data_IF_492979514457
#
_entry.id   IF_492979514457
#
_cell.length_a   1.000
_cell.length_b   1.000
_cell.length_c   1.000
_cell.angle_alpha   90.00
_cell.angle_beta   90.00
_cell.angle_gamma   90.00
#
_symmetry.space_group_name_H-M   'P 1'
#
loop_
_entity.id
_entity.type
_entity.pdbx_description
1 polymer ?
#
# COMPACT_ATOMS: atom_id res chain seq x y z
N UNK A 1 12.25 2.51 -7.65
CA UNK A 1 10.67 3.45 -7.23
C UNK A 1 10.64 4.62 -6.28
N UNK A 2 9.62 5.43 -6.41
CA UNK A 2 9.74 6.55 -5.48
C UNK A 2 9.06 5.77 -3.85
N UNK A 3 9.96 6.29 -3.03
CA UNK A 3 9.47 6.28 -1.76
C UNK A 3 8.48 6.94 -0.81
N UNK A 4 8.02 6.41 0.25
CA UNK A 4 7.58 7.97 1.25
C UNK A 4 8.17 9.09 1.46
N UNK A 5 7.99 9.79 1.47
CA UNK A 5 8.27 10.98 2.32
C UNK A 5 8.58 11.14 3.72
N UNK A 6 8.18 9.70 3.91
CA UNK A 6 7.87 9.10 5.68
C UNK A 6 9.74 9.46 5.98
N UNK A 7 9.86 10.02 7.33
CA UNK A 7 11.53 10.32 7.54
C UNK A 7 11.70 9.17 8.81
N UNK A 8 11.03 7.82 8.80
CA UNK A 8 11.43 6.90 9.37
C UNK A 8 12.63 5.96 8.11
N UNK A 9 12.28 6.47 7.22
CA UNK A 9 13.45 6.14 6.16
C UNK A 9 14.70 6.51 6.76
N UNK A 10 15.75 5.85 6.50
CA UNK A 10 17.57 6.34 7.30
C UNK A 10 17.98 6.12 5.56
N UNK A 11 17.60 5.53 5.04
CA UNK A 11 18.41 5.99 3.22
C UNK A 11 18.00 7.06 2.31
N UNK A 12 18.97 7.46 1.95
CA UNK A 12 18.70 8.74 0.43
C UNK A 12 18.05 8.36 -0.65
N UNK A 13 16.82 8.30 -0.48
CA UNK A 13 15.42 7.97 -0.90
C UNK A 13 15.31 9.08 -2.32
N UNK A 14 14.80 9.01 -3.60
CA UNK A 14 13.73 9.39 -3.84
C UNK A 14 12.49 9.50 -3.32
N UNK A 15 11.86 10.59 -3.27
CA UNK A 15 10.57 10.60 -2.47
C UNK A 15 9.25 11.31 -2.64
N UNK A 16 7.99 10.36 -2.66
CA UNK A 16 6.70 11.08 -3.21
C UNK A 16 5.95 10.96 -1.73
N UNK A 17 4.82 11.77 -1.33
CA UNK A 17 3.46 11.48 -0.77
C UNK A 17 3.11 10.09 -1.21
N UNK A 18 3.16 9.14 -0.02
CA UNK A 18 2.37 7.87 -0.40
C UNK A 18 3.19 6.73 -1.29
N UNK A 19 4.54 7.63 -1.72
CA UNK A 19 5.33 6.52 -2.72
C UNK A 19 4.79 6.42 -4.41
N UNK A 20 5.26 5.11 -4.62
CA UNK A 20 4.52 4.91 -5.70
C UNK A 20 2.78 4.71 -5.37
N UNK A 21 2.50 4.26 -4.67
CA UNK A 21 0.69 4.10 -4.48
C UNK A 21 0.51 5.35 -4.21
N UNK A 22 0.93 6.22 -3.38
CA UNK A 22 -0.05 7.56 -3.40
C UNK A 22 0.20 8.09 -5.53
N UNK A 23 0.85 8.31 -5.62
CA UNK A 23 1.61 8.36 -7.31
C UNK A 23 0.61 8.06 -7.81
N UNK A 24 0.13 6.57 -7.82
CA UNK A 24 -0.77 5.26 -8.87
C UNK A 24 -2.25 5.93 -8.17
N UNK A 25 -2.41 6.32 -6.91
CA UNK A 25 -3.86 6.84 -6.81
C UNK A 25 -4.38 7.64 -6.66
N UNK A 26 -3.18 8.92 -6.96
CA UNK A 26 -3.96 10.16 -7.49
C UNK A 26 -4.37 10.09 -9.28
N UNK A 27 -3.06 9.34 -9.80
CA UNK A 27 -2.83 9.29 -11.34
C UNK A 27 -4.52 8.54 -11.51
N UNK A 28 -4.76 7.73 -11.13
CA UNK A 28 -5.98 6.51 -11.13
C UNK A 28 -7.27 7.60 -10.72
N UNK A 29 -7.37 8.50 -9.53
CA UNK A 29 -8.54 9.39 -9.64
C UNK A 29 -8.71 10.10 -10.79
N UNK A 30 -7.73 10.61 -11.44
CA UNK A 30 -7.64 11.59 -12.56
C UNK A 30 -8.45 10.68 -14.10
N UNK A 31 -7.68 9.58 -13.71
CA UNK A 31 -7.96 8.75 -15.30
C UNK A 31 -9.54 8.39 -15.40
N UNK A 32 -9.96 7.64 -14.24
CA UNK A 32 -11.50 7.38 -13.74
C UNK A 32 -12.27 8.55 -14.02
N UNK A 33 -12.15 9.90 -13.72
CA UNK A 33 -12.90 10.70 -14.10
C UNK A 33 -12.69 11.32 -15.43
N UNK A 34 -11.47 11.14 -16.17
CA UNK A 34 -11.58 11.50 -17.08
C UNK A 34 -12.10 10.63 -18.28
N UNK A 35 -12.30 9.41 -17.66
CA UNK A 35 -13.20 8.44 -18.61
C UNK A 35 -14.71 8.85 -19.16
N UNK A 36 -14.53 8.71 -20.43
CA UNK A 36 -15.88 9.04 -20.83
C UNK A 36 -17.23 8.09 -20.18
N UNK A 37 -16.53 7.18 -19.44
CA UNK A 37 -17.26 5.70 -18.62
C UNK A 37 -17.83 6.09 -17.31
N UNK A 38 -18.71 5.56 -17.00
CA UNK A 38 -19.52 5.95 -15.48
C UNK A 38 -18.11 6.17 -14.68
N UNK A 39 -18.19 6.53 -13.55
CA UNK A 39 -17.13 6.64 -12.37
C UNK A 39 -17.19 5.50 -11.57
N UNK A 40 -16.29 4.31 -11.74
CA UNK A 40 -16.06 3.18 -11.01
C UNK A 40 -14.74 3.03 -10.06
N UNK A 41 -15.37 3.26 -8.92
CA UNK A 41 -13.82 2.65 -7.94
C UNK A 41 -13.67 1.37 -7.33
N UNK A 42 -14.52 0.04 -8.14
CA UNK A 42 -14.82 -1.31 -8.01
C UNK A 42 -13.27 -1.42 -7.54
N UNK A 43 -12.96 -3.10 -6.76
CA UNK A 43 -12.19 -3.88 -6.39
C UNK A 43 -11.51 -3.89 -8.09
N UNK A 44 -12.45 -4.38 -9.04
CA UNK A 44 -11.73 -5.11 -10.32
C UNK A 44 -11.35 -4.13 -10.96
N UNK A 45 -12.17 -2.78 -10.78
CA UNK A 45 -11.28 -2.06 -11.77
C UNK A 45 -10.33 -1.46 -11.30
N UNK A 46 -10.05 -0.96 -9.82
CA UNK A 46 -9.03 -0.96 -9.33
C UNK A 46 -7.95 -2.17 -9.46
N UNK A 47 -7.85 -3.18 -9.29
CA UNK A 47 -7.22 -4.43 -9.43
C UNK A 47 -6.34 -4.15 -10.75
N UNK A 48 -7.00 -4.17 -11.62
CA UNK A 48 -7.06 -4.31 -13.04
C UNK A 48 -5.95 -3.18 -13.60
N UNK A 49 -6.36 -2.02 -13.19
CA UNK A 49 -5.25 -0.73 -13.15
C UNK A 49 -4.33 -0.43 -12.87
N UNK A 50 -4.12 -1.07 -11.64
CA UNK A 50 -2.23 -1.49 -10.55
C UNK A 50 -1.74 -2.21 -11.13
N UNK A 51 -2.51 -3.53 -11.35
CA UNK A 51 -1.63 -4.86 -12.18
C UNK A 51 -1.15 -3.71 -13.44
N UNK A 52 -2.14 -3.20 -14.44
CA UNK A 52 -1.38 -2.39 -15.50
C UNK A 52 -0.47 -2.04 -15.51
N UNK A 53 -0.14 -0.79 -14.33
CA UNK A 53 0.34 -0.01 -13.83
C UNK A 53 2.07 -0.70 -13.94
N UNK A 54 2.09 -1.89 -12.64
CA UNK A 54 2.59 -2.65 -12.26
C UNK A 54 4.07 -3.38 -13.35
N UNK A 55 3.03 -3.51 -14.83
CA UNK A 55 3.14 -4.56 -15.37
C UNK A 55 4.15 -3.96 -16.53
N UNK A 56 3.55 -2.26 -16.67
CA UNK A 56 3.95 -1.46 -17.63
C UNK A 56 5.04 -1.19 -17.37
N UNK A 57 5.22 -0.30 -16.02
CA UNK A 57 6.59 0.39 -15.27
C UNK A 57 7.26 -0.17 -14.03
N UNK A 58 7.06 -1.45 -13.92
CA UNK A 58 7.64 -2.52 -12.91
C UNK A 58 8.88 -3.10 -13.51
N UNK A 59 9.93 -3.77 -12.62
CA UNK A 59 10.68 -4.83 -12.73
C UNK A 59 11.10 -5.93 -11.36
N UNK A 60 11.06 -6.54 -11.85
CA UNK A 60 11.97 -7.09 -10.53
C UNK A 60 13.02 -6.06 -9.78
N UNK A 61 13.69 -5.48 -10.30
CA UNK A 61 14.44 -5.01 -10.02
C UNK A 61 14.44 -3.36 -9.59
N UNK A 62 13.48 -3.15 -10.35
CA UNK A 62 12.75 -1.98 -10.28
C UNK A 62 11.28 -2.00 -9.54
N UNK A 63 10.76 -2.50 -8.18
CA UNK A 63 10.03 -2.92 -7.56
C UNK A 63 8.48 -1.77 -7.54
N UNK A 64 7.77 -1.87 -7.69
CA UNK A 64 6.69 -0.93 -6.84
C UNK A 64 6.63 -0.61 -5.36
N UNK A 65 6.79 0.37 -4.98
CA UNK A 65 6.91 0.95 -3.55
C UNK A 65 5.24 0.63 -2.99
N UNK A 66 5.35 0.19 -1.55
CA UNK A 66 4.07 0.50 -0.78
C UNK A 66 5.09 0.16 0.65
N UNK A 67 4.93 1.44 1.65
CA UNK A 67 5.01 0.56 2.91
C UNK A 67 4.16 0.82 4.17
N UNK A 68 4.07 0.12 4.99
CA UNK A 68 2.93 0.19 6.02
C UNK A 68 4.04 0.16 7.40
N UNK A 69 3.72 -0.10 8.77
CA UNK A 69 4.35 -0.22 9.90
C UNK A 69 3.81 -1.56 10.37
N UNK A 70 5.07 -1.35 11.77
CA UNK A 70 4.46 -2.08 12.78
C UNK A 70 3.78 -2.58 13.47
N UNK A 71 2.91 -1.45 13.94
CA UNK A 71 1.40 -0.93 14.86
C UNK A 71 0.62 -1.24 13.77
N UNK A 72 0.58 -1.07 12.28
CA UNK A 72 -0.32 -1.57 11.64
C UNK A 72 -0.28 -2.78 11.35
N UNK A 73 0.90 -3.27 11.62
CA UNK A 73 0.52 -4.78 10.86
C UNK A 73 0.26 -5.34 12.07
N UNK A 74 0.67 -5.39 13.04
CA UNK A 74 -0.22 -6.16 14.39
C UNK A 74 -1.72 -6.09 14.56
N UNK A 75 -2.30 -4.93 13.93
CA UNK A 75 -3.61 -4.36 14.27
C UNK A 75 -3.87 -5.45 13.01
N UNK A 76 -3.71 -5.53 12.15
CA UNK A 76 -3.76 -6.69 10.78
C UNK A 76 -4.06 -7.86 11.42
N UNK A 77 -3.21 -8.27 11.85
CA UNK A 77 -2.90 -9.70 12.83
C UNK A 77 -3.94 -9.82 13.31
N UNK A 78 -3.90 -9.20 14.47
CA UNK A 78 -4.80 -9.14 15.87
C UNK A 78 -6.57 -9.29 14.93
N UNK A 79 -6.73 -8.85 13.83
CA UNK A 79 -8.44 -8.67 13.46
C UNK A 79 -8.35 -10.26 12.83
N UNK A 80 -6.80 -10.53 12.25
CA UNK A 80 -7.26 -11.94 11.10
C UNK A 80 -7.51 -13.36 12.34
N UNK A 81 -6.84 -12.78 13.66
CA UNK A 81 -6.73 -14.47 14.90
C UNK A 81 -8.19 -13.86 15.35
N UNK A 82 -8.76 -12.86 15.61
CA UNK A 82 -9.69 -12.36 16.56
C UNK A 82 -11.01 -13.36 15.12
N UNK A 83 -10.71 -13.17 13.75
CA UNK A 83 -11.73 -13.38 12.88
C UNK A 83 -11.87 -14.97 13.08
N UNK A 84 -10.76 -15.39 13.87
CA UNK A 84 -10.93 -17.30 13.87
C UNK A 84 -10.02 -17.95 13.21
N UNK A 85 -9.02 -17.06 12.51
CA UNK A 85 -7.97 -17.45 11.32
C UNK A 85 -6.85 -17.59 11.95
N UNK A 86 -6.85 -18.51 13.07
CA UNK A 86 -5.74 -18.95 13.64
C UNK A 86 -4.78 -20.46 13.05
N UNK A 87 -4.55 -20.41 12.14
CA UNK A 87 -3.76 -21.72 11.24
C UNK A 87 -1.87 -21.09 11.80
N UNK A 88 -1.62 -22.61 11.78
CA UNK A 88 -0.25 -22.44 12.02
C UNK A 88 0.40 -21.40 10.88
N UNK A 89 0.07 -20.85 9.89
CA UNK A 89 0.51 -19.81 9.23
C UNK A 89 0.40 -18.30 9.61
N UNK A 90 -0.41 -18.76 10.82
CA UNK A 90 -0.92 -16.96 11.16
C UNK A 90 -0.23 -17.01 12.50
N UNK A 91 -0.39 -18.19 13.44
CA UNK A 91 0.04 -18.14 14.71
C UNK A 91 1.66 -18.08 14.37
N UNK A 92 2.61 -17.61 15.34
CA UNK A 92 3.63 -17.88 15.57
C UNK A 92 4.20 -18.80 14.81
N UNK A 93 4.99 -18.63 13.97
CA UNK A 93 5.83 -20.13 13.15
C UNK A 93 6.55 -20.67 14.11
N UNK A 94 6.78 -22.02 13.95
CA UNK A 94 7.15 -23.22 15.15
C UNK A 94 8.43 -22.67 15.83
N UNK A 95 8.84 -21.42 15.44
CA UNK A 95 10.19 -20.61 16.30
C UNK A 95 10.00 -19.50 16.87
N UNK A 96 8.77 -18.83 17.00
CA UNK A 96 7.90 -18.14 17.87
C UNK A 96 8.12 -16.78 17.05
N UNK A 97 8.33 -16.57 15.92
CA UNK A 97 8.61 -15.40 14.85
C UNK A 97 7.22 -14.89 14.60
N UNK A 98 7.08 -14.04 14.64
CA UNK A 98 6.22 -12.78 13.79
C UNK A 98 5.69 -13.24 12.55
N UNK A 99 4.52 -13.18 12.33
CA UNK A 99 4.29 -13.17 10.55
C UNK A 99 4.71 -12.21 9.96
N UNK A 100 5.33 -12.03 9.29
CA UNK A 100 5.51 -10.97 7.87
C UNK A 100 4.43 -10.98 6.96
N UNK A 101 3.26 -10.36 7.11
CA UNK A 101 3.07 -10.15 5.52
C UNK A 101 2.92 -9.68 4.50
N UNK A 102 4.00 -8.96 4.28
CA UNK A 102 5.05 -7.93 3.41
C UNK A 102 6.32 -8.98 2.97
N UNK A 103 6.63 -9.93 3.30
CA UNK A 103 7.54 -10.67 2.99
C UNK A 103 7.49 -11.07 1.59
N UNK A 104 8.47 -11.18 0.94
CA UNK A 104 8.62 -11.79 -0.62
C UNK A 104 8.29 -13.62 -0.74
N UNK A 105 7.47 -13.75 -1.19
CA UNK A 105 6.86 -15.51 -1.31
C UNK A 105 5.12 -15.37 -0.33
N UNK A 106 5.59 -14.45 0.59
CA UNK A 106 4.13 -15.12 1.42
C UNK A 106 2.81 -14.85 1.20
N UNK A 107 2.18 -16.21 1.13
CA UNK A 107 0.81 -15.94 1.09
C UNK A 107 -0.55 -16.44 2.25
N UNK A 108 -1.34 -16.11 2.64
CA UNK A 108 -2.06 -16.16 3.40
C UNK A 108 -2.99 -17.72 2.42
N UNK A 109 -3.38 -18.98 3.67
CA UNK A 109 -3.79 -19.71 3.49
C UNK A 109 -5.30 -19.19 2.96
N UNK A 110 -5.93 -20.36 1.95
CA UNK A 110 -6.47 -20.00 1.19
C UNK A 110 -8.15 -19.70 1.75
N UNK A 111 -8.45 -19.96 2.86
CA UNK A 111 -9.68 -19.96 3.83
C UNK A 111 -9.59 -18.13 4.64
N UNK A 112 -8.24 -18.15 5.10
CA UNK A 112 -8.27 -16.57 5.69
C UNK A 112 -7.89 -15.48 4.66
N UNK A 113 -7.61 -16.04 3.37
CA UNK A 113 -7.13 -14.90 2.24
C UNK A 113 -8.55 -13.82 2.38
N UNK A 114 -9.75 -13.88 2.59
CA UNK A 114 -10.31 -12.83 2.29
C UNK A 114 -10.42 -12.16 4.01
N UNK A 115 -10.18 -12.36 4.46
CA UNK A 115 -10.19 -11.76 5.63
C UNK A 115 -8.67 -11.15 6.08
N UNK A 116 -7.57 -11.85 5.60
CA UNK A 116 -6.54 -11.11 5.73
C UNK A 116 -6.52 -9.72 4.44
N UNK A 117 -7.08 -10.01 3.44
CA UNK A 117 -7.44 -8.94 2.87
C UNK A 117 -8.57 -7.84 3.09
N UNK A 118 -9.48 -8.22 3.45
CA UNK A 118 -10.31 -7.39 4.32
C UNK A 118 -9.54 -6.34 5.55
N UNK A 119 -8.32 -7.29 6.23
CA UNK A 119 -7.91 -6.40 7.81
C UNK A 119 -6.73 -5.37 6.54
N UNK A 120 -6.07 -6.08 5.54
CA UNK A 120 -5.38 -4.89 5.42
C UNK A 120 -5.54 -3.41 4.91
N UNK A 121 -6.74 -3.89 4.15
CA UNK A 121 -7.72 -2.76 3.56
C UNK A 121 -8.74 -2.40 4.41
N UNK A 122 -8.48 -2.09 5.85
CA UNK A 122 -8.73 -1.46 6.70
C UNK A 122 -8.33 -0.09 6.97
N UNK A 123 -8.49 1.06 6.52
CA UNK A 123 -8.33 2.55 6.44
C UNK A 123 -7.56 2.82 8.13
N UNK A 124 -8.71 2.23 8.98
CA UNK A 124 -7.82 2.36 10.43
C UNK A 124 -6.27 1.75 10.72
N UNK A 125 -6.17 1.18 9.88
CA UNK A 125 -4.92 0.15 10.07
C UNK A 125 -3.46 0.27 9.10
N UNK A 126 -3.79 1.38 8.44
CA UNK A 126 -2.30 1.76 7.92
C UNK A 126 -1.34 2.76 8.20
N UNK A 127 -0.40 2.52 7.95
CA UNK A 127 0.82 2.80 8.73
C UNK A 127 1.52 3.99 7.59
N UNK A 128 1.33 3.78 6.32
CA UNK A 128 1.11 4.82 5.56
C UNK A 128 0.53 5.56 5.73
N UNK A 129 0.84 7.19 7.02
CA UNK A 129 0.16 7.96 7.05
C UNK A 129 -0.32 9.16 6.13
N UNK A 130 0.19 8.87 4.62
CA UNK A 130 0.10 9.56 3.35
C UNK A 130 -1.53 8.88 3.07
N UNK A 131 -1.18 7.73 2.56
CA UNK A 131 -2.25 6.96 2.23
C UNK A 131 -3.19 6.90 3.07
N UNK A 132 -3.65 7.16 4.19
CA UNK A 132 -4.58 6.91 5.75
C UNK A 132 -5.08 8.24 5.15
N UNK A 133 -4.75 9.43 5.23
CA UNK A 133 -4.92 10.87 4.91
C UNK A 133 -6.18 10.69 3.46
N UNK A 134 -5.34 10.11 2.57
CA UNK A 134 -5.86 10.23 1.24
C UNK A 134 -7.59 9.49 1.41
N UNK A 135 -7.42 8.45 2.12
CA UNK A 135 -8.76 7.85 2.37
C UNK A 135 -9.84 8.44 3.55
N UNK A 136 -9.00 8.88 4.61
CA UNK A 136 -10.06 9.41 5.32
C UNK A 136 -10.23 11.12 4.95
N UNK A 137 -9.94 11.83 3.84
CA UNK A 137 -10.28 13.35 3.38
C UNK A 137 -10.48 13.23 2.22
N UNK A 138 -10.26 12.21 1.27
CA UNK A 138 -10.69 12.34 -0.28
C UNK A 138 -10.75 13.28 -1.14
N UNK A 139 -11.92 14.57 -0.77
CA UNK A 139 -12.21 15.46 -0.95
C UNK A 139 -10.86 16.88 -1.19
N UNK A 140 -10.10 16.63 -0.16
CA UNK A 140 -8.49 17.02 -0.14
C UNK A 140 -7.32 16.73 -0.92
N UNK A 141 -7.61 15.34 -1.69
CA UNK A 141 -6.72 14.79 -2.68
C UNK A 141 -7.51 14.83 -4.21
N UNK A 142 -8.65 15.61 -3.98
CA UNK A 142 -9.09 15.77 -5.03
C UNK A 142 -9.57 14.60 -5.60
N UNK A 143 -10.09 13.77 -4.83
CA UNK A 143 -10.78 12.03 -4.93
C UNK A 143 -12.65 12.25 -4.45
N UNK A 144 -13.10 11.53 -5.14
CA UNK A 144 -14.78 11.63 -4.78
C UNK A 144 -15.12 10.54 -3.90
N UNK A 145 -14.22 9.34 -3.50
CA UNK A 145 -14.54 8.59 -2.53
C UNK A 145 -13.48 7.91 -1.97
N UNK A 146 -13.40 7.45 -0.80
CA UNK A 146 -12.40 6.68 0.26
C UNK A 146 -12.27 4.89 -0.95
N UNK A 147 -12.95 5.06 -1.40
CA UNK A 147 -12.96 3.62 -2.29
C UNK A 147 -11.55 3.11 -3.20
N UNK A 148 -11.21 4.22 -4.11
CA UNK A 148 -9.89 3.93 -4.45
C UNK A 148 -8.67 3.58 -3.47
N UNK A 149 -8.83 4.61 -2.86
CA UNK A 149 -7.24 4.11 -1.59
C UNK A 149 -7.58 2.61 -1.14
N UNK A 150 -8.71 2.56 -0.21
CA UNK A 150 -9.26 0.97 0.36
C UNK A 150 -8.98 0.06 -1.00
N UNK A 151 -9.23 0.37 -1.70
CA UNK A 151 -9.20 -1.13 -3.48
C UNK A 151 -7.96 -1.17 -3.46
N UNK A 152 -6.90 0.07 -3.94
CA UNK A 152 -5.60 0.00 -4.31
C UNK A 152 -4.99 -0.69 -3.46
N UNK A 153 -5.11 -0.44 -1.98
CA UNK A 153 -4.35 -1.19 -1.14
C UNK A 153 -4.86 -2.78 -0.65
N UNK A 154 -5.85 -3.52 -0.89
CA UNK A 154 -6.38 -4.25 -1.23
C UNK A 154 -6.19 -5.17 -2.23
N UNK A 155 -5.99 -4.15 -3.26
CA UNK A 155 -5.76 -5.27 -4.79
C UNK A 155 -4.27 -5.16 -4.51
N UNK A 156 -3.28 -4.44 -3.66
CA UNK A 156 -2.00 -4.84 -4.09
C UNK A 156 -1.68 -6.06 -2.85
N UNK A 157 -2.01 -6.04 -1.90
CA UNK A 157 -1.60 -7.28 -1.16
C UNK A 157 -2.30 -8.21 -2.18
N UNK A 158 -3.53 -8.40 -2.66
CA UNK A 158 -3.74 -9.20 -3.39
C UNK A 158 -3.00 -9.75 -4.54
N UNK A 159 -2.53 -8.98 -5.45
CA UNK A 159 -1.39 -9.14 -6.42
C UNK A 159 -0.33 -9.52 -5.62
N UNK A 160 0.29 -9.03 -4.92
CA UNK A 160 1.62 -9.92 -3.84
C UNK A 160 1.33 -11.10 -3.52
N UNK A 161 0.32 -11.46 -2.97
CA UNK A 161 -0.18 -12.76 -2.39
C UNK A 161 -0.38 -13.94 -3.20
N UNK A 162 -0.30 -13.22 -4.57
CA UNK A 162 -0.56 -14.39 -5.83
C UNK A 162 0.55 -14.95 -6.22
N UNK A 163 1.74 -15.72 -5.71
CA UNK A 163 2.89 -16.29 -6.23
C UNK A 163 3.06 -16.31 -7.51
N UNK A 164 1.21 -17.20 -8.35
CA UNK A 164 1.93 -17.42 -9.82
C UNK A 164 2.07 -15.92 -10.57
N UNK A 165 1.50 -14.93 -10.12
CA UNK A 165 1.26 -13.45 -10.76
C UNK A 165 2.74 -13.02 -10.88
N UNK A 166 2.75 -12.45 -12.00
CA UNK A 166 4.36 -12.05 -12.16
C UNK A 166 4.38 -10.63 -11.66
N UNK A 167 3.30 -10.10 -11.17
CA UNK A 167 3.31 -8.67 -10.32
C UNK A 167 3.73 -8.85 -8.74
N UNK A 168 4.03 -10.22 -8.26
CA UNK A 168 4.00 -10.51 -6.94
C UNK A 168 5.40 -10.60 -6.83
N UNK A 169 6.01 -10.91 -7.46
CA UNK A 169 7.79 -10.16 -7.79
C UNK A 169 8.20 -9.14 -8.60
N UNK A 170 7.31 -7.84 -8.34
CA UNK A 170 7.41 -6.51 -8.65
C UNK A 170 7.04 -5.87 -8.12
N UNK A 171 6.51 -6.08 -7.05
CA UNK A 171 5.65 -5.49 -5.50
C UNK A 171 7.39 -5.53 -4.02
N UNK A 172 7.54 -4.26 -4.03
CA UNK A 172 7.99 -4.64 -2.22
C UNK A 172 6.83 -3.78 -1.44
N UNK A 173 6.67 -4.58 -0.51
CA UNK A 173 6.36 -3.58 0.90
C UNK A 173 7.25 -3.51 1.95
N UNK A 174 7.57 -2.48 2.14
CA UNK A 174 8.17 -2.25 3.23
C UNK A 174 7.42 -1.93 4.98
N UNK A 175 7.88 -2.36 5.52
CA UNK A 175 7.27 -2.24 7.44
C UNK A 175 8.24 -1.20 8.16
N UNK A 176 8.02 -0.05 8.44
CA UNK A 176 8.80 1.14 8.67
C UNK A 176 8.70 0.34 10.35
N UNK A 177 9.92 0.45 10.93
CA UNK A 177 10.29 0.46 12.66
C UNK A 177 10.21 1.76 13.28
N UNK A 178 9.78 1.72 14.33
CA UNK A 178 9.57 2.91 15.26
C UNK A 178 8.12 4.25 15.09
N UNK A 179 8.54 4.63 16.14
CA UNK A 179 7.78 6.39 16.28
C UNK A 179 8.41 7.32 15.11
N UNK A 180 7.55 8.13 14.48
CA UNK A 180 7.52 9.08 14.14
C UNK A 180 8.93 10.11 15.14
N UNK A 181 9.70 10.90 14.62
CA UNK A 181 10.76 11.97 15.10
C UNK A 181 10.70 12.89 14.30
N UNK A 182 9.98 13.17 13.06
CA UNK A 182 10.51 14.33 12.34
C UNK A 182 9.78 15.42 12.93
N UNK A 183 10.45 16.84 12.79
CA UNK A 183 10.02 17.97 13.86
C UNK A 183 9.91 19.13 12.65
N UNK A 184 10.25 18.72 10.89
CA UNK A 184 10.07 19.89 10.11
C UNK A 184 9.62 19.55 9.26
N UNK A 185 8.99 20.10 8.36
CA UNK A 185 9.16 19.93 6.29
C UNK A 185 9.44 21.20 5.79
N UNK A 186 10.64 20.55 5.19
CA UNK A 186 11.61 21.84 4.45
C UNK A 186 11.04 22.03 3.17
N UNK A 187 10.71 23.66 2.97
CA UNK A 187 10.49 24.19 1.29
C UNK A 187 10.99 24.70 0.72
N UNK A 188 12.13 24.10 0.20
CA UNK A 188 13.19 24.56 -0.80
C UNK A 188 12.49 25.13 -2.06
N UNK A 189 12.49 26.72 -1.77
CA UNK A 189 12.25 27.21 -2.87
C UNK A 189 13.48 27.69 -3.96
N UNK A 190 13.56 27.68 -4.74
CA UNK A 190 14.43 28.09 -5.93
C UNK A 190 14.57 29.32 -6.32
N UNK A 191 15.70 30.31 -6.87
CA UNK A 191 15.49 31.12 -7.42
C UNK A 191 14.45 32.04 -8.46
N UNK A 192 13.20 32.71 -7.96
CA UNK A 192 12.35 32.91 -9.43
C UNK A 192 13.06 33.25 -10.78
N UNK A 193 12.88 32.22 -11.56
CA UNK A 193 13.44 32.05 -12.67
C UNK A 193 14.67 31.01 -13.13
N UNK A 194 14.33 29.80 -12.97
CA UNK A 194 15.15 29.04 -14.09
C UNK A 194 14.75 29.47 -15.39
N UNK A 195 15.31 29.91 -16.49
CA UNK A 195 15.52 30.36 -17.47
C UNK A 195 14.74 28.70 -18.28
#
# INVERSE_FOLDING_TARGET
HFSCIDGRHEDQILATPGGDMGIFVSAAAVHIRGSSTPTDFSYTRIKQLLYGFIMRFRTARARFYYHTDDHALHKVLTEIEEAGFVTESFSHTAAGEEVDLAADGFSPPADAREAALHAVSNLTYYGCGHMRLMGQYPGKYAMDSPDLVVNAVRALYDLKWTPASPASGRIRIDVLERDHTEQAVVFVQGPKGCP
#
